data_IF_572567111752
#
_entry.id   IF_572567111752
#
_cell.length_a   1.000
_cell.length_b   1.000
_cell.length_c   1.000
_cell.angle_alpha   90.00
_cell.angle_beta   90.00
_cell.angle_gamma   90.00
#
_symmetry.space_group_name_H-M   'P 1'
#
loop_
_entity.id
_entity.type
_entity.pdbx_description
1 polymer ?
#
# COMPACT_ATOMS: atom_id res chain seq x y z
N UNK A 1 -36.29 -30.98 -62.97
CA UNK A 1 -36.69 -31.94 -61.80
C UNK A 1 -35.27 -32.43 -61.55
N UNK A 2 -34.86 -31.24 -60.26
CA UNK A 2 -34.75 -31.59 -58.93
C UNK A 2 -35.15 -33.06 -58.61
N UNK A 3 -33.44 -32.96 -57.98
CA UNK A 3 -33.43 -33.63 -56.10
C UNK A 3 -31.98 -34.32 -56.24
N UNK A 4 -31.43 -33.60 -55.60
CA UNK A 4 -30.00 -33.78 -55.24
C UNK A 4 -30.08 -33.72 -53.32
N UNK A 5 -30.32 -34.25 -52.20
CA UNK A 5 -30.50 -34.22 -51.07
C UNK A 5 -28.97 -34.25 -50.49
N UNK A 6 -28.66 -33.06 -50.02
CA UNK A 6 -27.33 -33.11 -49.39
C UNK A 6 -28.18 -33.15 -47.98
N UNK A 7 -27.24 -33.71 -46.76
CA UNK A 7 -27.36 -34.29 -46.07
C UNK A 7 -25.83 -33.33 -45.44
N UNK A 8 -26.89 -32.05 -44.58
CA UNK A 8 -26.01 -31.49 -43.37
C UNK A 8 -26.11 -32.22 -41.96
N UNK A 9 -25.32 -32.40 -41.79
CA UNK A 9 -24.79 -33.00 -40.69
C UNK A 9 -24.55 -31.88 -39.55
N UNK A 10 -25.27 -31.76 -38.14
CA UNK A 10 -25.43 -30.67 -37.80
C UNK A 10 -24.36 -30.89 -36.60
N UNK A 11 -23.45 -30.72 -36.87
CA UNK A 11 -22.22 -30.95 -35.35
C UNK A 11 -22.58 -30.08 -34.02
N UNK A 12 -23.28 -30.37 -32.99
CA UNK A 12 -23.18 -29.65 -32.17
C UNK A 12 -22.18 -29.81 -31.47
N UNK A 13 -21.42 -28.76 -31.21
CA UNK A 13 -20.23 -28.92 -30.25
C UNK A 13 -20.97 -28.41 -28.58
N UNK A 14 -20.83 -29.16 -27.83
CA UNK A 14 -20.91 -29.04 -26.48
C UNK A 14 -20.07 -28.60 -25.76
N UNK A 15 -20.42 -27.17 -25.65
CA UNK A 15 -19.69 -26.12 -24.79
C UNK A 15 -20.00 -26.73 -23.64
N UNK A 16 -19.43 -27.30 -22.88
CA UNK A 16 -19.34 -27.54 -21.18
C UNK A 16 -18.84 -26.26 -20.55
N UNK A 17 -20.00 -25.87 -20.33
CA UNK A 17 -19.82 -24.91 -18.74
C UNK A 17 -19.58 -25.37 -18.07
N UNK A 18 -17.85 -25.11 -17.38
CA UNK A 18 -17.54 -25.57 -16.50
C UNK A 18 -18.48 -24.42 -15.72
N UNK A 19 -19.23 -25.16 -14.55
CA UNK A 19 -19.70 -24.25 -13.62
C UNK A 19 -18.07 -24.25 -12.48
N UNK A 20 -17.63 -23.32 -12.58
CA UNK A 20 -16.19 -23.08 -11.32
C UNK A 20 -17.50 -22.84 -10.29
N UNK A 21 -17.47 -24.00 -9.66
CA UNK A 21 -17.90 -23.67 -8.23
C UNK A 21 -16.82 -22.93 -7.58
N UNK A 22 -17.16 -21.52 -6.88
CA UNK A 22 -16.38 -21.04 -6.13
C UNK A 22 -16.26 -21.58 -4.98
N UNK A 23 -15.38 -21.61 -4.99
CA UNK A 23 -14.32 -22.23 -3.10
C UNK A 23 -14.58 -21.17 -2.59
N UNK A 24 -15.60 -21.32 -1.33
CA UNK A 24 -15.75 -20.81 -0.28
C UNK A 24 -14.72 -20.83 0.65
N UNK A 25 -14.20 -20.01 1.08
CA UNK A 25 -13.08 -19.64 2.26
C UNK A 25 -14.03 -19.51 3.61
N UNK A 26 -13.63 -20.25 4.64
CA UNK A 26 -14.15 -20.09 5.70
C UNK A 26 -13.17 -19.57 6.54
N UNK A 27 -13.91 -18.84 7.81
CA UNK A 27 -13.81 -17.72 8.31
C UNK A 27 -12.30 -18.35 9.49
N UNK A 28 -11.37 -18.66 8.95
CA UNK A 28 -10.06 -19.42 9.42
C UNK A 28 -8.67 -19.18 8.46
N UNK A 29 -7.40 -19.37 9.34
CA UNK A 29 -6.22 -18.77 8.58
C UNK A 29 -6.23 -20.17 7.73
N UNK A 30 -6.28 -21.14 7.63
CA UNK A 30 -6.12 -22.86 7.18
C UNK A 30 -7.00 -22.35 5.70
N UNK A 31 -8.04 -21.59 5.68
CA UNK A 31 -8.72 -21.38 4.46
C UNK A 31 -8.19 -20.20 4.04
N UNK A 32 -8.34 -19.20 4.60
CA UNK A 32 -7.82 -18.12 3.95
C UNK A 32 -6.36 -17.59 3.03
N UNK A 33 -5.86 -18.29 3.72
CA UNK A 33 -3.81 -17.94 3.58
C UNK A 33 -3.64 -19.09 2.15
N UNK A 34 -5.13 -20.33 1.84
CA UNK A 34 -5.28 -20.83 0.40
C UNK A 34 -6.09 -20.10 -0.87
N UNK A 35 -6.12 -18.71 -0.45
CA UNK A 35 -6.40 -17.96 -1.39
C UNK A 35 -5.44 -17.79 -2.43
N UNK A 36 -5.84 -17.61 -3.98
CA UNK A 36 -4.31 -17.09 -4.44
C UNK A 36 -4.29 -16.13 -4.70
N UNK A 37 -3.02 -15.22 -4.69
CA UNK A 37 -2.46 -14.40 -4.75
C UNK A 37 -3.45 -13.76 -6.10
N UNK A 38 -3.75 -12.62 -6.27
CA UNK A 38 -4.19 -11.82 -7.68
C UNK A 38 -2.95 -11.39 -8.30
N UNK A 39 -2.98 -11.88 -9.49
CA UNK A 39 -1.38 -11.72 -10.44
C UNK A 39 -1.12 -10.20 -10.83
N UNK A 40 -2.05 -8.69 -11.07
CA UNK A 40 -1.62 -7.52 -10.74
C UNK A 40 -1.05 -7.33 -9.80
N UNK A 41 -1.29 -8.09 -8.61
CA UNK A 41 -0.55 -7.94 -7.04
C UNK A 41 0.66 -7.83 -7.66
N UNK A 42 1.34 -9.23 -8.13
CA UNK A 42 2.81 -9.55 -8.02
C UNK A 42 3.04 -8.90 -9.14
N UNK A 43 2.56 -8.54 -10.77
CA UNK A 43 2.86 -7.87 -11.71
C UNK A 43 3.21 -6.35 -11.12
N UNK A 44 2.64 -5.83 -10.62
CA UNK A 44 2.82 -4.23 -9.95
C UNK A 44 4.12 -3.91 -9.95
N UNK A 45 4.83 -4.60 -8.94
CA UNK A 45 5.71 -4.10 -8.36
C UNK A 45 6.23 -2.79 -7.45
N UNK A 46 5.17 -2.02 -8.02
CA UNK A 46 5.47 -0.70 -7.31
C UNK A 46 4.54 0.68 -7.24
N UNK A 47 4.04 1.00 -5.75
CA UNK A 47 2.92 1.68 -5.80
C UNK A 47 3.22 2.59 -4.58
N UNK A 48 2.99 3.84 -4.46
CA UNK A 48 2.39 4.81 -3.70
C UNK A 48 1.24 4.83 -2.22
N UNK A 49 2.11 5.42 -1.24
CA UNK A 49 1.48 5.00 0.07
C UNK A 49 1.60 6.95 0.40
N UNK A 50 -0.25 6.89 1.41
CA UNK A 50 -0.36 8.58 1.18
C UNK A 50 -0.60 8.27 2.65
N UNK A 51 0.06 8.76 3.60
CA UNK A 51 -0.39 9.40 5.21
C UNK A 51 -1.10 10.63 5.12
N UNK A 52 -2.36 10.72 5.28
CA UNK A 52 -2.49 12.14 5.11
C UNK A 52 -4.14 11.95 6.15
N UNK A 53 -3.95 13.20 6.85
CA UNK A 53 -5.25 13.16 8.28
C UNK A 53 -4.97 14.33 8.93
N UNK A 54 -5.60 14.43 10.07
CA UNK A 54 -5.93 15.85 10.48
C UNK A 54 -4.14 16.06 11.51
N UNK A 55 -3.46 14.85 11.85
CA UNK A 55 -2.12 14.86 11.72
C UNK A 55 -1.30 15.58 11.05
N UNK A 56 -1.56 15.49 9.92
CA UNK A 56 -0.79 16.63 8.76
C UNK A 56 -1.16 18.40 9.47
N UNK A 57 -1.92 18.42 9.94
CA UNK A 57 -2.70 20.27 10.49
C UNK A 57 -1.31 20.49 11.32
N UNK A 58 -0.63 20.15 12.52
CA UNK A 58 0.59 20.38 13.24
C UNK A 58 1.52 20.03 12.57
N UNK A 59 1.96 19.67 12.13
CA UNK A 59 3.20 19.06 10.81
C UNK A 59 4.50 18.48 11.37
N UNK A 60 4.40 17.64 12.36
CA UNK A 60 5.41 18.20 13.42
C UNK A 60 5.70 16.49 14.43
N UNK A 61 6.85 15.67 14.02
CA UNK A 61 7.21 14.83 14.69
C UNK A 61 7.02 14.14 13.69
N UNK A 62 5.51 13.45 13.93
CA UNK A 62 5.12 12.23 12.77
C UNK A 62 3.48 12.11 13.02
N UNK A 63 2.74 11.12 12.24
CA UNK A 63 1.30 10.88 12.52
C UNK A 63 0.99 10.18 13.62
N UNK A 64 1.63 10.17 14.80
CA UNK A 64 1.81 9.99 16.07
C UNK A 64 1.49 10.99 16.62
N UNK A 65 1.15 12.33 16.42
CA UNK A 65 1.39 13.36 17.04
C UNK A 65 0.55 13.45 18.37
N UNK A 66 -0.85 13.05 17.87
CA UNK A 66 -1.61 12.98 19.32
C UNK A 66 -1.11 11.95 20.38
N UNK A 67 -0.94 11.05 20.10
CA UNK A 67 -0.02 9.94 20.70
C UNK A 67 0.95 10.47 21.78
N UNK A 68 1.92 10.56 21.05
CA UNK A 68 3.20 11.82 21.38
C UNK A 68 2.99 12.74 22.39
N UNK A 69 1.66 12.95 22.10
CA UNK A 69 1.22 14.76 23.38
C UNK A 69 0.78 14.18 24.31
N UNK A 70 -0.26 13.44 24.03
CA UNK A 70 -0.87 13.23 25.17
C UNK A 70 -1.26 12.22 25.85
N UNK A 71 -0.21 11.00 25.57
CA UNK A 71 -0.72 9.23 26.20
C UNK A 71 1.13 9.67 26.37
N UNK A 72 2.08 9.95 25.88
CA UNK A 72 3.24 9.70 25.98
C UNK A 72 3.95 10.92 26.63
N UNK A 73 3.48 11.60 26.49
CA UNK A 73 3.72 13.46 27.05
C UNK A 73 4.81 13.72 26.69
N UNK A 74 5.86 13.42 25.44
CA UNK A 74 6.91 14.09 24.98
C UNK A 74 7.23 15.38 25.17
N UNK A 75 8.50 15.62 25.66
CA UNK A 75 8.68 17.17 26.12
C UNK A 75 8.67 17.98 24.93
N UNK A 76 9.10 17.48 23.84
CA UNK A 76 9.48 18.04 22.48
C UNK A 76 7.84 18.71 22.09
N UNK A 77 6.60 17.73 22.05
CA UNK A 77 5.01 17.74 21.45
C UNK A 77 4.58 19.09 22.82
N UNK A 78 4.66 18.59 23.62
CA UNK A 78 4.22 19.58 24.88
C UNK A 78 4.62 20.97 24.65
N UNK A 79 5.98 21.17 24.63
CA UNK A 79 6.65 22.34 24.51
C UNK A 79 5.72 22.80 22.81
N UNK A 80 5.94 22.29 21.87
CA UNK A 80 5.74 22.70 20.92
C UNK A 80 3.93 23.34 20.75
N UNK A 81 3.04 21.88 21.35
CA UNK A 81 1.81 22.43 22.42
C UNK A 81 1.28 24.38 22.75
N UNK A 82 2.36 24.22 23.46
CA UNK A 82 2.06 25.37 24.64
C UNK A 82 2.75 26.44 23.95
N UNK A 83 3.67 26.28 22.83
CA UNK A 83 4.21 27.74 22.27
C UNK A 83 3.51 27.76 20.98
N UNK A 84 2.61 27.31 20.61
CA UNK A 84 1.79 27.28 19.30
C UNK A 84 0.42 27.30 19.12
N UNK A 85 0.12 26.52 20.49
CA UNK A 85 -2.10 27.19 20.79
C UNK A 85 -2.05 27.55 22.50
N UNK A 86 -3.10 27.93 22.26
CA UNK A 86 -3.65 28.79 23.33
C UNK A 86 -4.00 27.65 24.32
N UNK A 87 -4.03 27.92 25.57
CA UNK A 87 -4.00 27.07 26.72
C UNK A 87 -5.65 26.17 26.51
N UNK A 88 -5.79 25.06 27.09
CA UNK A 88 -7.32 24.83 26.57
C UNK A 88 -7.55 24.03 24.69
N UNK A 89 -6.78 24.16 24.53
CA UNK A 89 -6.25 23.84 22.95
C UNK A 89 -6.71 21.98 22.88
N UNK A 90 -7.41 21.52 21.81
CA UNK A 90 -7.48 20.13 22.15
C UNK A 90 -6.84 19.40 20.68
N UNK A 91 -6.81 17.99 20.52
CA UNK A 91 -6.86 17.50 18.84
C UNK A 91 -7.34 17.95 18.59
N UNK A 92 -9.14 17.65 19.32
CA UNK A 92 -10.04 17.66 18.22
C UNK A 92 -9.80 19.10 17.05
N UNK A 93 -9.33 19.81 17.90
CA UNK A 93 -9.51 21.20 17.33
C UNK A 93 -8.65 21.78 16.07
N UNK A 94 -8.28 20.78 15.72
CA UNK A 94 -6.99 20.53 14.56
C UNK A 94 -7.97 20.03 13.08
N UNK A 95 -8.92 19.34 13.49
CA UNK A 95 -9.97 18.77 12.63
C UNK A 95 -10.69 20.10 11.42
N UNK A 96 -11.13 21.19 11.71
CA UNK A 96 -11.73 22.12 10.69
C UNK A 96 -10.42 23.00 10.67
N UNK A 97 -9.31 22.83 10.81
CA UNK A 97 -8.25 23.41 10.08
C UNK A 97 -7.65 22.15 9.12
N UNK A 98 -8.06 21.19 9.11
CA UNK A 98 -7.53 20.36 8.18
C UNK A 98 -8.23 20.72 6.43
N UNK A 99 -7.58 21.74 5.39
CA UNK A 99 -8.74 22.16 5.13
C UNK A 99 -8.63 21.64 3.46
N UNK A 100 -7.29 20.63 3.34
CA UNK A 100 -7.28 19.90 2.06
C UNK A 100 -7.76 21.01 0.15
N UNK A 101 -7.31 22.50 0.68
CA UNK A 101 -7.90 23.70 -0.20
C UNK A 101 -6.86 23.44 -1.20
N UNK A 102 -5.83 22.44 -1.64
CA UNK A 102 -4.53 22.56 -2.92
C UNK A 102 -5.37 20.82 -3.24
N UNK A 103 -6.09 19.99 -2.33
CA UNK A 103 -6.28 18.13 -2.90
C UNK A 103 -6.94 18.45 -4.78
N UNK A 104 -5.84 18.31 -5.55
CA UNK A 104 -6.71 18.03 -6.74
C UNK A 104 -6.40 16.64 -6.93
N UNK A 105 -7.17 15.48 -6.92
CA UNK A 105 -6.96 14.08 -6.83
C UNK A 105 -6.52 13.69 -8.18
N UNK A 106 -7.16 14.48 -9.80
CA UNK A 106 -6.26 14.26 -11.13
C UNK A 106 -4.78 14.62 -11.68
N UNK A 107 -4.66 15.64 -10.24
CA UNK A 107 -3.01 15.96 -10.08
C UNK A 107 -2.23 15.36 -9.98
N UNK A 108 -2.63 14.31 -8.76
CA UNK A 108 -2.05 13.38 -7.56
C UNK A 108 -2.33 11.90 -8.40
N UNK A 109 -3.29 11.45 -8.92
CA UNK A 109 -3.28 10.55 -9.93
C UNK A 109 -1.93 10.90 -11.28
N UNK A 110 -2.34 11.87 -11.63
CA UNK A 110 -0.73 12.15 -12.82
C UNK A 110 0.17 11.80 -12.25
N UNK A 111 0.62 12.43 -11.32
CA UNK A 111 1.71 12.65 -10.45
C UNK A 111 1.97 10.60 -10.44
N UNK A 112 1.44 10.26 -9.64
CA UNK A 112 1.79 8.99 -9.45
C UNK A 112 1.75 7.85 -10.71
N UNK A 113 0.87 8.46 -11.66
CA UNK A 113 1.16 7.47 -12.78
C UNK A 113 2.55 7.57 -13.54
N UNK A 114 2.63 9.05 -13.63
CA UNK A 114 4.06 9.54 -14.17
C UNK A 114 5.51 8.55 -13.05
N UNK A 115 5.39 8.37 -11.74
CA UNK A 115 6.21 7.79 -11.04
C UNK A 115 5.92 6.82 -11.57
N UNK A 116 5.55 5.96 -12.14
CA UNK A 116 5.44 4.52 -12.83
C UNK A 116 4.96 3.65 -11.69
N UNK A 117 4.15 4.33 -10.98
CA UNK A 117 3.64 3.61 -9.84
C UNK A 117 2.60 2.66 -10.63
N UNK A 118 1.73 1.50 -9.70
CA UNK A 118 0.54 0.39 -10.69
C UNK A 118 -0.30 0.50 -9.66
N UNK A 119 -0.27 0.97 -8.32
CA UNK A 119 -1.21 0.56 -7.18
C UNK A 119 -0.83 2.14 -6.34
N UNK A 120 -1.88 2.40 -5.80
CA UNK A 120 -1.89 3.72 -5.06
C UNK A 120 -2.96 3.26 -3.43
N UNK A 121 -2.32 3.66 -2.18
CA UNK A 121 -3.00 3.26 -0.87
C UNK A 121 -3.12 4.57 -0.14
N UNK A 122 -4.61 4.99 0.47
CA UNK A 122 -4.22 6.07 0.74
C UNK A 122 -5.19 5.69 2.32
N UNK A 123 -4.77 6.22 3.45
CA UNK A 123 -5.02 6.17 4.28
C UNK A 123 -6.12 6.85 4.63
N UNK A 124 -7.98 5.72 4.85
CA UNK A 124 -8.53 6.05 5.37
C UNK A 124 -9.27 6.73 6.46
N UNK A 125 -8.48 5.98 7.56
CA UNK A 125 -8.59 6.45 8.92
C UNK A 125 -6.99 5.79 9.46
N UNK A 126 -5.94 6.99 10.32
CA UNK A 126 -5.07 6.31 10.86
C UNK A 126 -5.67 5.96 12.59
N UNK A 127 -4.35 5.87 13.09
CA UNK A 127 -4.65 5.71 14.63
C UNK A 127 -5.62 6.97 15.69
N UNK A 128 -5.50 8.10 15.25
CA UNK A 128 -6.54 9.39 15.66
C UNK A 128 -8.13 8.95 15.17
N UNK A 129 -8.27 8.36 14.56
CA UNK A 129 -9.94 7.60 14.89
C UNK A 129 -10.64 8.75 13.08
N UNK A 130 -9.95 9.80 12.86
CA UNK A 130 -10.40 10.40 11.97
C UNK A 130 -10.49 9.96 10.58
N UNK A 131 -11.56 10.37 9.81
CA UNK A 131 -11.76 9.28 8.63
C UNK A 131 -11.88 10.28 7.40
N UNK A 132 -11.25 10.28 6.63
CA UNK A 132 -11.29 10.87 5.24
C UNK A 132 -12.15 10.42 4.33
N UNK A 133 -13.16 10.55 4.73
CA UNK A 133 -14.61 10.06 4.18
C UNK A 133 -15.63 10.14 5.06
N UNK A 134 -17.15 10.53 4.43
CA UNK A 134 -17.91 10.45 5.32
C UNK A 134 -18.48 9.26 5.81
N UNK A 135 -17.87 8.46 6.59
CA UNK A 135 -18.19 7.51 7.67
C UNK A 135 -19.26 7.34 8.22
N UNK A 136 -20.37 6.10 7.97
CA UNK A 136 -21.26 5.81 8.74
C UNK A 136 -21.71 6.01 10.32
N UNK A 137 -20.42 5.99 10.97
CA UNK A 137 -20.52 5.49 12.48
C UNK A 137 -18.99 6.94 12.46
N UNK A 138 -18.85 7.51 12.31
CA UNK A 138 -17.82 8.43 12.40
C UNK A 138 -18.13 9.63 12.27
N UNK A 139 -19.57 10.20 13.29
CA UNK A 139 -20.75 11.45 12.81
C UNK A 139 -19.36 12.65 13.47
N UNK A 140 -19.52 13.81 12.73
CA UNK A 140 -18.65 14.79 13.33
C UNK A 140 -17.15 14.71 13.61
N UNK A 141 -16.38 13.79 13.03
CA UNK A 141 -14.90 13.38 12.79
C UNK A 141 -14.67 12.78 11.85
N UNK A 142 -14.55 13.47 10.70
CA UNK A 142 -14.59 12.68 9.17
C UNK A 142 -14.62 14.50 8.08
N UNK A 143 -13.77 13.89 7.05
CA UNK A 143 -13.34 14.97 6.49
C UNK A 143 -14.77 15.65 5.43
N UNK A 144 -15.89 14.91 5.98
CA UNK A 144 -17.02 15.57 5.04
C UNK A 144 -17.66 16.21 6.02
N UNK A 145 -17.81 15.75 7.52
CA UNK A 145 -18.56 16.93 8.27
C UNK A 145 -17.73 17.88 8.34
N UNK A 146 -16.42 17.84 8.83
CA UNK A 146 -15.79 19.05 9.23
C UNK A 146 -14.06 18.96 8.49
N UNK A 147 -13.54 20.23 8.28
CA UNK A 147 -12.52 20.69 7.58
C UNK A 147 -12.43 20.60 6.23
N UNK A 148 -12.01 19.51 5.50
CA UNK A 148 -12.52 20.12 3.73
C UNK A 148 -13.87 19.83 3.17
N UNK A 149 -15.25 19.70 4.24
CA UNK A 149 -16.22 19.11 3.63
C UNK A 149 -16.22 18.65 2.31
N UNK A 150 -15.60 17.22 2.28
CA UNK A 150 -15.40 16.33 0.78
C UNK A 150 -15.25 15.39 0.62
N UNK A 151 -15.11 14.16 0.25
CA UNK A 151 -14.76 12.85 0.46
C UNK A 151 -13.37 12.51 -0.23
N UNK A 152 -13.01 12.31 0.43
CA UNK A 152 -11.22 12.40 -0.05
C UNK A 152 -10.44 10.98 -0.58
N UNK A 153 -11.38 10.08 -0.03
CA UNK A 153 -11.43 8.87 -0.19
C UNK A 153 -11.99 8.40 -1.70
N UNK A 154 -12.82 9.06 -1.85
CA UNK A 154 -14.19 8.86 -2.90
C UNK A 154 -13.07 9.68 -4.05
N UNK A 155 -13.01 10.85 -3.78
CA UNK A 155 -12.07 11.96 -5.20
C UNK A 155 -10.84 11.23 -5.87
N UNK A 156 -10.02 10.74 -4.84
CA UNK A 156 -9.37 10.13 -5.33
C UNK A 156 -9.12 8.50 -5.67
N UNK A 157 -9.48 7.94 -5.53
CA UNK A 157 -10.41 6.88 -5.62
C UNK A 157 -11.12 6.72 -7.30
N UNK A 158 -11.70 7.85 -7.32
CA UNK A 158 -12.45 8.36 -9.18
C UNK A 158 -11.01 8.30 -9.72
N UNK A 159 -10.18 9.18 -9.58
CA UNK A 159 -9.27 9.67 -10.20
C UNK A 159 -8.21 8.89 -10.73
N UNK A 160 -7.16 7.23 -9.56
CA UNK A 160 -6.76 6.63 -9.61
C UNK A 160 -7.25 5.49 -10.88
N UNK A 161 -8.79 5.25 -10.86
CA UNK A 161 -9.32 4.31 -11.07
C UNK A 161 -9.56 5.09 -12.62
N UNK A 162 -9.48 5.93 -13.26
CA UNK A 162 -9.94 6.87 -14.30
C UNK A 162 -8.32 6.42 -14.96
N UNK A 163 -6.71 6.40 -14.52
CA UNK A 163 -5.30 6.11 -15.09
C UNK A 163 -5.30 4.44 -14.78
N UNK A 164 -6.04 3.83 -15.05
CA UNK A 164 -6.09 2.34 -14.78
C UNK A 164 -4.91 1.96 -13.77
N UNK A 165 -4.68 2.94 -12.91
CA UNK A 165 -4.40 2.66 -11.64
C UNK A 165 -4.97 1.48 -10.61
N UNK A 166 -4.53 0.88 -9.79
CA UNK A 166 -4.98 -0.12 -8.67
C UNK A 166 -5.52 0.36 -7.45
N UNK A 167 -6.48 0.71 -6.71
CA UNK A 167 -6.63 1.53 -6.08
C UNK A 167 -6.81 1.15 -4.13
N UNK A 168 -5.97 1.11 -3.79
CA UNK A 168 -5.84 0.31 -2.03
C UNK A 168 -6.12 0.95 -1.19
N UNK A 169 -6.56 0.80 -0.02
CA UNK A 169 -6.97 2.02 1.06
C UNK A 169 -6.21 1.01 2.60
N UNK A 170 -5.44 1.90 2.98
CA UNK A 170 -5.02 2.19 4.64
C UNK A 170 -6.07 2.44 5.36
N UNK A 171 -6.40 1.31 5.98
CA UNK A 171 -7.58 1.40 7.73
C UNK A 171 -6.64 0.92 9.17
N UNK A 172 -6.28 1.79 9.84
CA UNK A 172 -6.42 1.21 10.88
C UNK A 172 -7.80 0.94 12.26
N UNK A 173 -7.59 -0.10 12.37
CA UNK A 173 -8.35 -1.04 13.06
C UNK A 173 -8.36 -0.57 14.36
N UNK A 174 -7.19 0.09 15.31
CA UNK A 174 -7.84 0.75 16.52
C UNK A 174 -8.13 2.10 16.25
N UNK A 175 -8.62 2.67 17.21
CA UNK A 175 -8.32 4.02 17.42
C UNK A 175 -8.14 4.36 18.82
N UNK A 176 -7.17 5.46 18.90
CA UNK A 176 -6.43 5.25 20.37
C UNK A 176 -7.20 5.73 21.74
N UNK A 177 -8.32 6.89 21.06
CA UNK A 177 -8.63 7.71 22.41
C UNK A 177 -10.10 7.30 22.37
N UNK A 178 -10.55 6.72 21.13
CA UNK A 178 -12.21 5.90 21.19
C UNK A 178 -12.73 5.94 22.45
N UNK A 179 -13.76 5.94 22.88
CA UNK A 179 -14.46 5.94 24.26
C UNK A 179 -14.86 4.21 23.85
N UNK A 180 -15.53 3.60 23.14
CA UNK A 180 -15.14 2.25 23.41
C UNK A 180 -14.27 1.32 22.99
N UNK A 181 -13.21 2.07 22.37
CA UNK A 181 -11.78 1.26 22.48
C UNK A 181 -10.94 0.93 23.67
N UNK A 182 -11.23 1.94 24.05
CA UNK A 182 -10.34 2.82 25.79
C UNK A 182 -11.45 1.44 26.66
N UNK A 183 -12.74 1.32 26.63
CA UNK A 183 -13.69 0.43 27.24
C UNK A 183 -13.49 -1.29 27.04
N UNK A 184 -13.09 -1.23 25.99
CA UNK A 184 -12.60 -2.41 25.52
C UNK A 184 -11.66 -3.21 25.99
N UNK A 185 -10.68 -2.03 25.87
CA UNK A 185 -9.19 -2.44 26.17
C UNK A 185 -8.72 -2.75 27.83
N UNK A 186 -9.76 -1.52 28.58
CA UNK A 186 -9.70 -1.73 30.17
C UNK A 186 -10.17 -3.18 30.78
N UNK A 187 -11.18 -3.84 29.30
CA UNK A 187 -12.04 -5.23 29.64
C UNK A 187 -10.68 -6.06 29.65
N UNK A 188 -9.67 -6.23 29.55
CA UNK A 188 -9.01 -6.62 28.66
C UNK A 188 -8.83 -7.37 27.50
N UNK A 189 -9.66 -6.52 26.81
CA UNK A 189 -10.53 -7.14 25.12
C UNK A 189 -11.19 -8.43 25.18
N UNK A 190 -11.95 -7.84 26.39
CA UNK A 190 -12.90 -9.03 26.63
C UNK A 190 -14.74 -8.91 26.11
N UNK A 191 -14.46 -7.98 25.74
CA UNK A 191 -16.18 -7.07 24.81
C UNK A 191 -15.34 -6.61 23.63
N UNK A 192 -16.14 -6.55 22.55
CA UNK A 192 -16.04 -5.91 20.89
C UNK A 192 -16.67 -5.16 21.07
N UNK A 193 -17.39 -3.74 21.46
CA UNK A 193 -18.36 -2.99 21.42
C UNK A 193 -17.49 -1.91 20.37
N UNK A 194 -16.21 -1.74 20.20
CA UNK A 194 -15.98 -1.02 19.49
C UNK A 194 -15.65 -1.73 18.03
N UNK A 195 -15.59 -2.72 17.89
CA UNK A 195 -15.09 -3.58 16.86
C UNK A 195 -16.50 -3.67 16.17
N UNK A 196 -17.68 -4.16 17.25
CA UNK A 196 -19.21 -4.07 16.31
C UNK A 196 -19.76 -2.95 16.31
N UNK A 197 -19.41 -1.90 16.44
CA UNK A 197 -20.11 -0.30 16.78
C UNK A 197 -18.97 0.76 15.43
N UNK A 198 -17.79 0.19 15.33
CA UNK A 198 -17.20 1.52 14.60
C UNK A 198 -15.71 0.90 13.50
N UNK A 199 -14.89 -0.33 13.89
CA UNK A 199 -13.57 -0.90 13.31
C UNK A 199 -14.68 -1.20 12.33
N UNK A 200 -15.54 -2.88 12.20
CA UNK A 200 -16.05 -3.41 11.36
C UNK A 200 -17.16 -2.77 10.61
N UNK A 201 -18.01 -1.59 10.94
CA UNK A 201 -18.80 -1.11 9.94
C UNK A 201 -18.13 -0.38 9.03
N UNK A 202 -17.09 0.45 9.27
CA UNK A 202 -15.95 1.01 8.36
C UNK A 202 -15.44 0.27 7.62
N UNK A 203 -15.23 -0.84 7.54
CA UNK A 203 -14.19 -1.78 6.55
C UNK A 203 -15.19 -2.31 5.61
N UNK A 204 -16.56 -2.49 6.09
CA UNK A 204 -17.74 -2.58 4.92
C UNK A 204 -18.19 -1.59 4.01
N UNK A 205 -18.10 -0.74 4.87
CA UNK A 205 -18.69 0.19 4.12
C UNK A 205 -17.45 1.06 3.04
N UNK A 206 -16.21 1.14 3.48
CA UNK A 206 -15.17 0.87 2.52
C UNK A 206 -15.25 0.15 1.03
N UNK A 207 -15.58 -1.17 1.53
CA UNK A 207 -15.51 -2.19 0.45
C UNK A 207 -16.39 -1.84 -0.44
N UNK A 208 -18.22 -1.76 -0.01
CA UNK A 208 -18.67 -1.62 -0.59
C UNK A 208 -18.83 0.01 -1.40
N UNK A 209 -18.76 0.76 -0.49
CA UNK A 209 -18.40 2.38 -1.81
C UNK A 209 -17.30 2.49 -2.57
N UNK A 210 -16.24 2.03 -1.91
CA UNK A 210 -15.22 2.54 -2.86
C UNK A 210 -14.50 1.18 -3.59
N UNK A 211 -14.89 -0.01 -3.63
CA UNK A 211 -14.44 -1.19 -4.41
C UNK A 211 -12.85 -1.27 -4.19
N UNK A 212 -12.16 -1.39 -3.14
CA UNK A 212 -10.61 -0.83 -3.36
C UNK A 212 -10.05 -2.71 -3.91
N UNK A 213 -8.97 -2.42 -4.55
CA UNK A 213 -7.79 -3.63 -5.05
C UNK A 213 -7.23 -3.82 -3.72
N UNK A 214 -7.07 -3.28 -2.90
CA UNK A 214 -6.24 -3.67 -1.94
C UNK A 214 -6.73 -3.14 -0.02
N UNK A 215 -6.94 -3.80 0.74
CA UNK A 215 -7.15 -3.26 2.11
C UNK A 215 -5.79 -3.44 2.77
N UNK A 216 -5.01 -2.50 2.73
CA UNK A 216 -3.73 -2.12 4.00
C UNK A 216 -4.11 -2.00 5.51
N UNK A 217 -4.35 -3.10 6.53
CA UNK A 217 -4.91 -3.24 7.52
C UNK A 217 -3.46 -2.55 8.61
N UNK A 218 -3.95 -2.72 9.47
CA UNK A 218 -2.57 -1.75 10.14
C UNK A 218 -3.14 -1.17 11.97
N UNK A 219 -2.86 -1.30 12.85
CA UNK A 219 -3.64 -1.02 14.35
C UNK A 219 -3.83 -2.59 15.19
N UNK A 220 -3.54 -3.35 14.88
CA UNK A 220 -3.71 -4.77 15.50
C UNK A 220 -3.26 -5.58 16.46
N UNK A 221 -2.05 -4.52 16.87
CA UNK A 221 -1.03 -5.21 17.78
C UNK A 221 -1.72 -5.47 19.10
N UNK A 222 -2.42 -4.48 19.28
CA UNK A 222 -2.85 -4.48 20.59
C UNK A 222 -3.64 -6.26 21.28
N UNK A 223 -4.21 -6.86 19.98
CA UNK A 223 -5.52 -7.98 20.50
C UNK A 223 -5.35 -8.70 18.83
N UNK A 224 -5.57 -10.19 19.27
CA UNK A 224 -5.56 -11.59 18.48
C UNK A 224 -6.73 -10.65 17.16
N UNK A 225 -6.70 -11.63 16.02
CA UNK A 225 -7.29 -11.41 15.35
C UNK A 225 -9.08 -12.20 15.47
N UNK A 226 -9.09 -12.28 16.49
CA UNK A 226 -10.53 -12.91 17.22
C UNK A 226 -11.57 -11.86 17.61
N UNK A 227 -10.57 -10.85 18.65
CA UNK A 227 -11.02 -9.88 18.72
C UNK A 227 -11.16 -9.00 17.69
N UNK A 228 -10.35 -8.31 16.70
CA UNK A 228 -11.14 -7.80 16.16
C UNK A 228 -11.84 -8.30 14.46
N UNK A 229 -12.13 -9.32 14.72
CA UNK A 229 -13.16 -10.65 14.10
C UNK A 229 -12.29 -10.35 12.41
N UNK A 230 -11.14 -10.30 12.32
CA UNK A 230 -10.80 -10.13 11.22
C UNK A 230 -10.80 -11.42 9.95
N UNK A 231 -10.55 -12.35 10.76
CA UNK A 231 -11.09 -14.04 9.71
C UNK A 231 -12.56 -13.66 9.17
N UNK A 232 -13.40 -13.38 10.45
CA UNK A 232 -14.54 -13.43 9.18
C UNK A 232 -14.93 -12.47 8.19
N UNK A 233 -14.87 -11.00 8.72
CA UNK A 233 -14.14 -10.00 7.85
C UNK A 233 -13.41 -10.23 6.59
N UNK A 234 -12.63 -11.05 6.13
CA UNK A 234 -11.65 -11.50 5.22
C UNK A 234 -12.46 -12.59 4.26
N UNK A 235 -13.05 -13.34 5.60
CA UNK A 235 -13.65 -14.91 5.12
C UNK A 235 -14.82 -14.42 3.98
N UNK A 236 -15.55 -12.67 4.40
CA UNK A 236 -16.92 -12.22 3.47
C UNK A 236 -16.14 -11.61 2.29
N UNK A 237 -14.86 -10.87 2.28
CA UNK A 237 -14.22 -10.49 1.12
C UNK A 237 -13.83 -11.27 0.18
N UNK A 238 -13.80 -12.19 0.73
CA UNK A 238 -13.26 -13.26 -0.53
C UNK A 238 -14.07 -14.08 -1.39
N UNK A 239 -15.43 -14.26 -0.50
CA UNK A 239 -16.67 -14.44 -0.60
C UNK A 239 -17.81 -13.79 -1.65
N UNK A 240 -17.64 -12.31 -1.21
CA UNK A 240 -19.17 -12.19 -1.18
C UNK A 240 -19.24 -10.55 -1.74
N UNK A 241 -18.10 -9.80 -1.23
CA UNK A 241 -17.96 -8.74 -1.02
C UNK A 241 -17.76 -8.39 -3.15
N UNK A 242 -17.44 -7.10 -3.87
CA UNK A 242 -17.78 -7.09 -5.13
C UNK A 242 -16.56 -6.77 -5.58
N UNK A 243 -15.25 -6.79 -4.61
CA UNK A 243 -14.24 -6.93 -5.28
C UNK A 243 -13.24 -8.51 -5.03
N UNK A 244 -14.17 -9.16 -4.56
CA UNK A 244 -13.34 -10.88 -4.39
C UNK A 244 -12.25 -11.28 -5.06
N UNK A 245 -12.78 -11.17 -6.24
CA UNK A 245 -11.77 -11.67 -7.13
C UNK A 245 -10.32 -10.80 -7.88
N UNK A 246 -10.47 -9.93 -7.09
CA UNK A 246 -9.21 -9.07 -7.32
C UNK A 246 -8.50 -8.04 -5.58
N UNK A 247 -8.90 -8.10 -4.98
CA UNK A 247 -8.90 -7.60 -3.32
C UNK A 247 -7.66 -8.77 -3.27
N UNK A 248 -6.38 -8.06 -2.67
CA UNK A 248 -5.96 -7.95 -1.88
C UNK A 248 -5.55 -8.05 -0.53
N UNK A 249 -4.40 -8.34 0.51
CA UNK A 249 -4.77 -7.83 2.17
C UNK A 249 -3.20 -7.79 2.76
N UNK A 250 -2.61 -7.43 3.37
CA UNK A 250 -1.67 -7.59 4.19
C UNK A 250 -1.85 -8.23 5.01
N UNK A 251 -0.82 -8.61 5.80
CA UNK A 251 -0.58 -9.89 7.05
C UNK A 251 -1.05 -8.57 9.10
N UNK A 252 -1.19 -7.65 8.35
CA UNK A 252 -1.24 -6.63 10.38
C UNK A 252 -3.14 -7.04 10.12
N UNK A 253 -3.63 -8.38 10.60
CA UNK A 253 -5.06 -8.47 11.14
C UNK A 253 -5.02 -9.10 12.51
N UNK A 254 -3.82 -8.65 12.93
CA UNK A 254 -4.12 -9.19 14.73
C UNK A 254 -2.70 -10.23 15.04
N UNK A 255 -2.35 -9.82 16.89
CA UNK A 255 -1.55 -10.51 17.10
C UNK A 255 -1.05 -11.66 16.61
N UNK A 256 0.25 -12.30 16.30
CA UNK A 256 0.97 -13.35 15.23
C UNK A 256 0.35 -13.28 14.00
N UNK A 257 -0.28 -12.44 13.40
CA UNK A 257 -1.03 -12.55 11.91
C UNK A 257 0.67 -12.02 10.84
N UNK A 258 1.60 -11.10 11.43
CA UNK A 258 2.36 -10.54 10.51
C UNK A 258 3.74 -11.86 10.22
N UNK A 259 4.19 -12.08 8.87
CA UNK A 259 4.63 -12.98 8.70
C UNK A 259 4.33 -14.23 8.51
N UNK A 260 2.76 -14.32 8.93
CA UNK A 260 2.27 -15.79 9.08
C UNK A 260 0.62 -15.67 8.28
N UNK A 261 0.20 -14.45 8.01
CA UNK A 261 -1.23 -14.91 7.46
C UNK A 261 -1.31 -13.19 6.56
N UNK A 262 -2.84 -13.86 5.63
CA UNK A 262 -2.60 -12.57 4.86
C UNK A 262 -2.21 -12.95 3.32
N UNK A 263 -2.90 -11.47 1.89
CA UNK A 263 -2.45 -12.00 0.90
C UNK A 263 -0.56 -11.74 0.64
N UNK A 264 -0.27 -10.82 1.40
CA UNK A 264 1.52 -10.78 1.05
C UNK A 264 1.82 -10.14 2.58
N UNK A 265 2.84 -10.48 3.08
CA UNK A 265 3.81 -9.51 4.47
C UNK A 265 4.66 -8.74 4.19
N UNK A 266 3.96 -7.54 5.02
CA UNK A 266 5.12 -6.60 5.46
C UNK A 266 6.07 -7.36 6.51
N UNK A 267 5.60 -8.02 7.42
CA UNK A 267 6.33 -8.65 8.25
C UNK A 267 6.37 -7.61 9.47
N UNK A 268 7.17 -6.32 9.78
CA UNK A 268 7.41 -5.26 10.21
C UNK A 268 7.80 -3.68 9.16
N UNK A 269 7.58 -2.85 9.97
CA UNK A 269 7.85 -1.51 9.38
C UNK A 269 9.05 -1.93 8.25
N UNK A 270 9.33 -0.73 7.13
CA UNK A 270 10.53 -1.01 6.82
C UNK A 270 11.41 -2.40 6.87
N UNK A 271 10.53 -3.55 6.75
CA UNK A 271 11.27 -4.94 6.48
C UNK A 271 11.77 -5.04 5.19
N UNK A 272 13.35 -5.78 5.18
CA UNK A 272 14.10 -6.19 3.99
C UNK A 272 14.56 -7.18 4.19
N UNK A 273 14.05 -8.59 3.08
CA UNK A 273 14.47 -10.10 3.83
C UNK A 273 15.94 -10.76 3.41
N UNK A 274 16.29 -11.20 4.07
CA UNK A 274 18.06 -11.49 4.11
C UNK A 274 18.44 -12.53 3.37
N UNK A 275 16.98 -13.49 2.95
CA UNK A 275 17.07 -14.19 1.63
C UNK A 275 15.78 -13.88 1.00
N UNK A 276 15.98 -14.88 -0.51
CA UNK A 276 14.43 -15.41 -1.33
C UNK A 276 13.53 -15.82 -0.49
N UNK A 277 11.98 -14.97 0.38
CA UNK A 277 10.89 -15.55 1.07
C UNK A 277 10.28 -16.24 -0.36
N UNK A 278 9.40 -17.18 0.75
CA UNK A 278 8.52 -18.57 -0.08
C UNK A 278 6.95 -18.11 -0.39
N UNK A 279 6.72 -16.64 0.26
CA UNK A 279 5.76 -15.77 0.25
C UNK A 279 5.50 -14.73 -0.33
N UNK A 280 4.75 -13.89 -0.95
CA UNK A 280 4.52 -12.38 -1.51
C UNK A 280 4.66 -11.83 -0.50
N UNK A 281 5.72 -10.29 -0.53
CA UNK A 281 6.03 -9.69 0.52
C UNK A 281 5.85 -8.09 -0.27
N UNK A 282 6.10 -7.25 0.69
CA UNK A 282 5.99 -5.96 0.67
C UNK A 282 6.62 -4.89 0.88
N UNK A 283 7.95 -4.13 0.40
CA UNK A 283 8.74 -3.56 1.36
C UNK A 283 7.85 -2.06 1.28
N UNK A 284 7.02 -1.97 2.84
CA UNK A 284 6.86 -0.40 2.76
C UNK A 284 7.67 0.20 3.26
N UNK A 285 8.09 1.57 3.23
CA UNK A 285 9.00 2.83 3.55
C UNK A 285 8.55 4.04 3.05
N UNK A 286 8.97 5.20 3.52
CA UNK A 286 8.23 6.89 3.41
C UNK A 286 10.32 7.67 2.74
N UNK A 287 9.80 8.29 2.14
CA UNK A 287 9.88 9.21 0.89
C UNK A 287 11.38 10.71 2.95
N UNK A 288 10.36 10.54 3.59
CA UNK A 288 10.56 10.90 4.81
C UNK A 288 11.23 10.05 6.15
N UNK A 289 12.64 10.05 6.38
CA UNK A 289 12.94 8.73 6.86
C UNK A 289 12.66 8.87 8.72
N UNK A 290 12.19 9.88 8.95
CA UNK A 290 11.73 10.36 10.16
C UNK A 290 10.34 9.87 10.62
N UNK A 291 9.05 10.21 9.73
CA UNK A 291 7.56 10.39 9.21
C UNK A 291 7.26 9.96 8.53
N UNK A 292 5.96 9.20 8.52
CA UNK A 292 4.78 8.57 7.25
C UNK A 292 4.13 9.97 7.13
N UNK A 293 4.07 10.76 7.78
CA UNK A 293 2.76 11.87 7.67
C UNK A 293 4.27 13.17 7.60
N UNK A 294 3.65 14.48 7.21
CA UNK A 294 4.03 15.45 6.94
C UNK A 294 4.89 16.17 8.49
N UNK A 295 5.97 16.93 8.05
CA UNK A 295 6.79 17.57 8.65
C UNK A 295 7.27 18.49 7.69
N UNK A 296 6.54 19.98 8.60
CA UNK A 296 6.69 21.00 7.83
C UNK A 296 8.32 21.44 7.81
N UNK A 297 8.65 21.00 9.00
CA UNK A 297 10.32 21.33 9.59
C UNK A 297 11.30 20.08 9.46
N UNK A 298 11.05 19.02 7.87
CA UNK A 298 11.87 18.19 7.83
C UNK A 298 13.16 19.18 6.79
N UNK A 299 13.59 18.38 6.90
CA UNK A 299 15.38 18.44 5.79
C UNK A 299 16.02 17.82 4.38
N UNK A 300 16.27 18.50 3.88
CA UNK A 300 16.53 17.67 2.66
C UNK A 300 17.13 16.37 2.96
N UNK A 301 18.73 16.53 3.81
CA UNK A 301 19.67 15.70 4.23
C UNK A 301 18.26 14.26 5.36
N UNK A 302 17.50 14.76 5.63
CA UNK A 302 16.49 13.47 6.56
C UNK A 302 15.64 12.85 5.29
N UNK A 303 15.68 13.25 4.08
CA UNK A 303 14.92 13.12 2.74
C UNK A 303 15.25 11.66 2.07
N UNK A 304 14.61 10.56 1.81
CA UNK A 304 15.63 9.89 0.77
C UNK A 304 16.20 10.68 -0.43
N UNK A 305 17.19 9.98 -0.73
CA UNK A 305 17.62 10.59 -2.14
C UNK A 305 17.14 9.48 -3.29
N UNK A 306 17.06 9.92 -4.58
CA UNK A 306 16.77 9.30 -5.89
C UNK A 306 17.53 7.77 -5.98
N UNK A 307 19.10 7.86 -5.78
CA UNK A 307 19.48 6.52 -5.67
C UNK A 307 19.34 5.71 -4.89
N UNK A 308 18.89 6.06 -3.85
CA UNK A 308 18.46 4.72 -2.42
C UNK A 308 16.86 4.40 -2.82
N UNK A 309 15.98 4.71 -3.60
CA UNK A 309 14.70 5.15 -3.75
C UNK A 309 14.71 4.00 -4.87
N UNK A 310 15.69 3.62 -6.08
CA UNK A 310 15.54 3.26 -7.05
C UNK A 310 16.06 1.56 -6.23
N UNK A 311 17.48 1.87 -5.17
CA UNK A 311 17.85 0.96 -4.95
C UNK A 311 16.73 -0.05 -4.12
N UNK A 312 15.99 0.69 -3.08
CA UNK A 312 15.32 -0.47 -2.39
C UNK A 312 14.07 -0.95 -3.45
N UNK A 313 13.73 0.31 -4.59
CA UNK A 313 12.88 -0.76 -5.63
C UNK A 313 13.53 -1.89 -6.29
N UNK A 314 14.63 -2.03 -6.62
CA UNK A 314 15.24 -3.05 -7.06
C UNK A 314 15.68 -4.05 -6.42
N UNK A 315 16.06 -3.88 -4.94
CA UNK A 315 16.16 -4.67 -4.38
C UNK A 315 14.81 -5.58 -3.83
N UNK A 316 13.76 -4.84 -3.49
CA UNK A 316 12.47 -5.55 -3.32
C UNK A 316 12.30 -6.17 -4.26
N UNK A 317 12.09 -6.44 -5.16
CA UNK A 317 11.78 -6.93 -6.40
C UNK A 317 12.87 -8.23 -6.59
N UNK A 318 14.06 -7.56 -6.77
CA UNK A 318 14.94 -9.05 -6.72
C UNK A 318 14.58 -9.72 -5.93
N UNK A 319 14.35 -9.56 -4.47
CA UNK A 319 13.72 -10.88 -4.13
C UNK A 319 12.18 -10.80 -3.70
N UNK A 320 11.39 -10.44 -4.66
CA UNK A 320 10.32 -11.12 -5.23
C UNK A 320 9.30 -9.79 -4.56
N UNK A 321 9.16 -9.34 -3.94
CA UNK A 321 8.50 -8.40 -3.23
C UNK A 321 8.26 -7.24 -4.01
N UNK A 322 6.97 -6.08 -3.25
CA UNK A 322 6.84 -5.34 -3.89
C UNK A 322 7.55 -4.22 -2.95
N UNK A 323 7.81 -2.76 -3.65
CA UNK A 323 7.99 -1.43 -3.27
C UNK A 323 7.04 -0.59 -3.04
N UNK A 324 6.27 0.01 -2.07
CA UNK A 324 5.56 0.61 -1.02
C UNK A 324 6.22 1.98 -0.76
N UNK A 325 6.16 3.11 -1.55
CA UNK A 325 6.80 4.23 -1.10
C UNK A 325 5.77 5.23 -0.78
N UNK A 326 5.99 5.97 0.21
CA UNK A 326 5.18 6.81 1.37
C UNK A 326 5.43 7.91 0.86
N UNK A 327 4.60 8.93 0.49
CA UNK A 327 4.73 10.60 0.83
C UNK A 327 3.84 11.01 1.70
N UNK A 328 3.95 12.43 2.67
CA UNK A 328 3.31 12.64 3.30
C UNK A 328 2.38 13.89 2.75
N UNK A 329 1.36 14.51 1.98
CA UNK A 329 1.04 15.23 1.88
C UNK A 329 0.57 16.60 2.99
N UNK A 330 0.36 17.90 2.70
CA UNK A 330 0.24 19.20 3.80
C UNK A 330 -1.25 18.64 4.41
N UNK A 331 -1.43 19.39 4.95
CA UNK A 331 -3.14 19.77 5.62
C UNK A 331 -3.88 19.90 4.28
N UNK A 332 -3.10 21.32 3.43
CA UNK A 332 -3.75 21.94 1.92
C UNK A 332 -3.87 20.77 1.23
N UNK A 333 -3.71 19.43 1.43
CA UNK A 333 -3.73 18.59 -0.09
C UNK A 333 -2.09 18.73 -0.79
N UNK A 334 -1.03 19.76 -0.63
CA UNK A 334 -0.08 19.56 -1.51
C UNK A 334 1.14 18.59 -1.27
N UNK A 335 1.22 17.61 -2.04
CA UNK A 335 2.66 17.12 -2.12
C UNK A 335 3.39 17.61 -2.46
N UNK A 336 4.16 18.22 -1.10
CA UNK A 336 5.57 19.17 -1.58
C UNK A 336 6.70 18.75 -2.80
N UNK A 337 7.21 19.38 -3.55
CA UNK A 337 7.55 20.02 -5.01
C UNK A 337 9.15 18.91 -4.54
N UNK A 338 9.63 18.94 -3.12
CA UNK A 338 10.71 18.05 -3.27
C UNK A 338 10.53 16.11 -3.28
N UNK A 339 8.97 15.95 -3.07
CA UNK A 339 8.59 14.55 -3.00
C UNK A 339 8.13 14.44 -4.54
N UNK A 340 7.69 15.37 -5.26
CA UNK A 340 7.04 15.24 -6.78
C UNK A 340 8.00 15.43 -7.33
N UNK A 341 9.17 15.48 -7.29
CA UNK A 341 10.77 15.61 -7.86
C UNK A 341 11.08 14.03 -7.78
N UNK A 342 11.21 13.43 -6.75
CA UNK A 342 12.02 12.39 -6.73
C UNK A 342 10.68 10.97 -7.01
N UNK A 343 9.65 11.49 -6.78
CA UNK A 343 8.46 10.54 -7.63
C UNK A 343 8.60 10.62 -8.51
N UNK A 344 8.75 11.79 -9.84
CA UNK A 344 9.09 11.75 -11.15
C UNK A 344 10.10 11.24 -11.18
N UNK A 345 11.43 11.49 -11.01
CA UNK A 345 12.66 10.92 -11.39
C UNK A 345 12.89 9.51 -11.52
N UNK A 346 12.49 8.68 -10.01
CA UNK A 346 11.85 7.38 -10.41
C UNK A 346 11.28 6.25 -11.14
N UNK A 347 9.80 7.26 -11.73
CA UNK A 347 9.37 7.51 -13.33
C UNK A 347 9.96 7.46 -14.53
N UNK A 348 11.13 8.54 -14.16
CA UNK A 348 11.78 8.68 -15.69
C UNK A 348 13.01 7.40 -16.17
N UNK A 349 13.39 6.94 -14.28
CA UNK A 349 14.24 5.32 -14.63
C UNK A 349 13.66 4.46 -15.21
N UNK A 350 12.24 3.78 -14.73
CA UNK A 350 11.19 3.33 -14.64
C UNK A 350 10.36 3.06 -16.54
N UNK A 351 10.41 4.33 -16.84
CA UNK A 351 10.31 4.81 -17.98
C UNK A 351 11.15 3.72 -19.45
N UNK A 352 12.27 3.43 -19.06
CA UNK A 352 13.42 2.86 -19.69
C UNK A 352 13.56 1.40 -18.75
N UNK A 353 13.88 1.24 -17.90
CA UNK A 353 14.27 0.42 -16.99
C UNK A 353 13.18 -0.91 -16.50
N UNK A 354 11.71 0.03 -16.75
CA UNK A 354 10.24 -0.93 -16.32
C UNK A 354 10.29 -2.58 -16.96
N UNK A 355 11.19 -2.55 -18.13
CA UNK A 355 10.76 -4.07 -18.65
C UNK A 355 11.62 -5.10 -17.27
N UNK A 356 12.77 -4.67 -16.50
CA UNK A 356 13.52 -5.18 -16.18
C UNK A 356 12.58 -5.24 -14.27
N UNK A 357 11.25 -4.42 -14.02
CA UNK A 357 10.83 -4.33 -13.26
C UNK A 357 9.72 -5.14 -12.65
N UNK A 358 8.33 -4.27 -13.77
CA UNK A 358 6.82 -5.11 -14.14
C UNK A 358 6.69 -6.33 -14.36
N UNK A 359 6.36 -7.09 -13.88
CA UNK A 359 5.93 -8.92 -14.44
C UNK A 359 7.00 -9.75 -14.46
N UNK A 360 8.44 -9.02 -13.76
CA UNK A 360 9.90 -10.13 -13.57
C UNK A 360 9.52 -10.42 -11.92
N UNK A 361 9.92 -11.84 -11.93
CA UNK A 361 10.09 -12.74 -11.12
C UNK A 361 11.75 -12.93 -10.33
N UNK A 362 12.04 -13.21 -8.89
CA UNK A 362 13.01 -13.09 -8.71
C UNK A 362 13.64 -14.72 -9.54
N UNK A 363 15.36 -14.48 -9.82
CA UNK A 363 16.07 -15.22 -10.50
C UNK A 363 16.97 -15.98 -9.23
N UNK A 364 17.31 -16.97 -9.79
CA UNK A 364 17.83 -18.11 -8.93
C UNK A 364 19.12 -17.29 -7.91
N UNK A 365 19.48 -16.44 -8.75
CA UNK A 365 20.54 -15.61 -7.63
C UNK A 365 19.29 -14.44 -7.59
N UNK A 366 19.33 -13.30 -6.12
CA UNK A 366 18.84 -12.20 -6.55
C UNK A 366 19.75 -11.20 -6.59
N UNK A 367 21.69 -11.05 -6.17
CA UNK A 367 22.32 -10.29 -6.47
C UNK A 367 24.02 -11.27 -6.07
N UNK A 368 25.05 -10.56 -6.79
CA UNK A 368 25.76 -10.46 -6.59
C UNK A 368 27.03 -9.42 -6.57
N UNK A 369 28.04 -9.42 -5.98
CA UNK A 369 29.50 -8.65 -6.04
C UNK A 369 30.15 -9.29 -6.41
N UNK A 370 30.78 -8.66 -7.83
CA UNK A 370 31.74 -8.46 -8.61
C UNK A 370 32.56 -7.40 -8.58
N UNK A 371 32.51 -6.92 -9.92
CA UNK A 371 32.74 -4.89 -10.20
C UNK A 371 31.92 -4.24 -9.30
N UNK A 372 30.83 -4.51 -8.75
CA UNK A 372 29.73 -3.51 -8.25
C UNK A 372 28.36 -4.31 -7.89
N UNK A 373 27.52 -3.66 -6.61
CA UNK A 373 26.47 -4.48 -6.31
C UNK A 373 25.72 -5.06 -7.60
N UNK A 374 25.32 -6.29 -8.03
CA UNK A 374 24.36 -6.36 -9.21
C UNK A 374 23.37 -6.94 -8.20
N UNK A 375 21.80 -7.05 -8.86
CA UNK A 375 20.71 -7.39 -8.78
C UNK A 375 19.77 -7.72 -10.21
N UNK A 376 19.19 -9.17 -9.83
CA UNK A 376 18.61 -10.11 -10.92
C UNK A 376 17.22 -9.68 -10.18
N UNK A 377 16.63 -10.12 -12.21
CA UNK A 377 15.58 -10.33 -12.06
C UNK A 377 15.34 -10.88 -13.32
N UNK A 378 14.07 -11.60 -13.26
CA UNK A 378 13.92 -12.77 -14.80
C UNK A 378 12.48 -12.50 -15.19
N UNK A 379 12.61 -12.69 -16.73
CA UNK A 379 11.23 -12.36 -17.14
C UNK A 379 10.74 -13.72 -18.42
N UNK A 380 9.96 -14.23 -18.77
CA UNK A 380 10.66 -15.22 -19.86
C UNK A 380 11.96 -15.90 -19.61
N UNK A 381 12.60 -15.97 -20.83
CA UNK A 381 13.60 -16.00 -21.40
C UNK A 381 15.11 -15.53 -21.05
N UNK A 382 14.54 -13.58 -20.30
CA UNK A 382 15.47 -12.92 -20.24
C UNK A 382 15.84 -13.03 -18.63
N UNK A 383 16.90 -12.80 -18.52
CA UNK A 383 17.67 -12.08 -17.08
C UNK A 383 17.96 -11.01 -17.43
N UNK A 384 17.50 -9.94 -16.25
CA UNK A 384 18.13 -8.98 -16.14
C UNK A 384 19.26 -8.57 -15.22
N UNK A 385 20.26 -7.86 -15.32
CA UNK A 385 21.25 -7.85 -14.54
C UNK A 385 21.37 -6.46 -14.35
N UNK A 386 20.78 -5.73 -13.04
CA UNK A 386 20.92 -4.17 -12.55
C UNK A 386 21.89 -3.48 -11.32
N UNK A 387 22.33 -2.72 -12.13
CA UNK A 387 23.62 -1.90 -11.12
C UNK A 387 23.22 -0.67 -11.32
N UNK A 388 23.14 0.54 -10.07
CA UNK A 388 23.17 1.57 -10.00
C UNK A 388 24.84 2.38 -9.93
N UNK A 389 25.63 1.66 -10.16
CA UNK A 389 27.17 2.64 -10.21
C UNK A 389 27.75 2.18 -11.34
N UNK A 390 28.03 3.12 -12.63
CA UNK A 390 28.50 2.61 -13.80
C UNK A 390 30.27 2.29 -13.46
N UNK A 391 30.70 1.02 -14.23
CA UNK A 391 31.89 0.61 -13.58
C UNK A 391 32.87 1.74 -14.01
N UNK A 392 33.77 2.04 -13.03
CA UNK A 392 34.84 2.83 -13.54
C UNK A 392 35.48 2.77 -15.20
N UNK A 393 36.36 1.16 -15.10
CA UNK A 393 36.50 0.66 -16.29
C UNK A 393 35.65 0.11 -17.29
N UNK A 394 34.53 0.85 -17.91
CA UNK A 394 33.15 0.18 -18.47
C UNK A 394 33.60 -1.29 -18.49
N UNK A 395 33.81 -1.81 -17.47
CA UNK A 395 33.92 -3.67 -17.79
C UNK A 395 33.29 -3.85 -16.48
N UNK A 396 31.79 -4.73 -16.49
CA UNK A 396 30.82 -5.05 -15.97
C UNK A 396 31.22 -6.29 -15.95
N UNK A 397 31.63 -7.66 -14.94
CA UNK A 397 31.76 -9.10 -14.51
C UNK A 397 30.75 -9.50 -14.14
N UNK A 398 29.84 -10.55 -15.09
CA UNK A 398 28.76 -11.18 -14.19
C UNK A 398 29.13 -12.43 -14.02
N UNK A 399 29.01 -13.42 -12.98
CA UNK A 399 29.36 -14.54 -12.33
C UNK A 399 28.14 -15.64 -12.91
N UNK A 400 27.28 -14.80 -12.27
CA UNK A 400 25.62 -16.62 -11.91
C UNK A 400 25.43 -16.51 -13.50
N UNK A 401 25.22 -15.63 -14.47
CA UNK A 401 24.70 -15.56 -15.83
C UNK A 401 25.97 -16.58 -16.37
N UNK A 402 25.09 -18.10 -17.03
CA UNK A 402 26.01 -18.76 -18.16
C UNK A 402 25.68 -18.68 -19.47
N UNK A 403 26.40 -17.94 -20.32
CA UNK A 403 26.18 -17.82 -21.73
C UNK A 403 26.24 -18.52 -22.62
N UNK A 404 25.81 -19.36 -23.53
CA UNK A 404 25.62 -19.92 -24.75
C UNK A 404 26.07 -19.32 -26.06
N UNK A 405 26.59 -20.09 -27.28
CA UNK A 405 26.17 -19.88 -28.06
C UNK A 405 25.27 -18.59 -28.52
N UNK A 406 24.36 -18.99 -28.25
CA UNK A 406 22.75 -17.98 -28.39
C UNK A 406 22.63 -17.26 -27.83
N UNK A 407 23.39 -16.88 -26.81
CA UNK A 407 22.82 -15.54 -25.74
C UNK A 407 23.46 -14.55 -26.28
N UNK A 408 22.40 -13.28 -26.59
CA UNK A 408 22.74 -12.35 -26.49
C UNK A 408 22.47 -10.88 -25.90
N UNK A 409 23.17 -10.41 -25.49
CA UNK A 409 23.73 -9.32 -24.57
C UNK A 409 23.20 -7.70 -24.75
N UNK A 410 22.74 -6.86 -24.61
CA UNK A 410 21.96 -5.49 -24.90
C UNK A 410 21.96 -5.02 -23.37
N UNK A 411 21.94 -3.85 -23.52
CA UNK A 411 21.98 -3.01 -22.26
C UNK A 411 20.71 -1.81 -22.88
N UNK A 412 19.80 -1.64 -21.54
CA UNK A 412 18.65 -0.82 -21.42
C UNK A 412 19.49 0.62 -21.11
N UNK A 413 19.91 1.39 -21.87
CA UNK A 413 20.00 2.61 -21.71
C UNK A 413 19.34 3.96 -21.46
N UNK A 414 19.54 4.77 -20.52
CA UNK A 414 18.85 5.88 -20.16
C UNK A 414 19.91 6.85 -21.32
N UNK A 415 18.48 7.29 -22.43
CA UNK A 415 19.27 8.52 -23.37
C UNK A 415 19.14 9.69 -22.47
#
# INVERSE_FOLDING_TARGET
MAASRSLAGLVLALIALHSAASTRYAPNWDSLDNRPLPCWYDEAKFGIFLHWGVFSVPSFGSEWFWWSWRQEKSPAYVQFMNKNYAPGFTYADFAPQFTAEFFDPDAWAELFESAGARYVVLTTKHHEGFTNWGSPVAWNWNSVDTGPHRDLVGDLGKAIKKRNLHYGLYHSLLDWFHPLYLADKESGFKTQYFVLAKAMPELYDLVMRYQPDLIWSDGDWESPDTYWNSTGFLAWLYNDSPVKDKVVVNDRWGINCSCHHGGFYNCADKYTPSTLPDHKWEKCTSIDSHSWGYRRNMQVNELMDEATIILELVEAVSYGGNYLLNVGPSKEGLIVPIFQERLRNVGKWLSINGEAIYATKPWRVQMENTTCKLWYTAKESAVYSIFLKWPVDNVLKLQSPKPTANTNVSILLYG
#
